data_IF_862510489110
#
_entry.id   IF_862510489110
#
_cell.length_a   1.000
_cell.length_b   1.000
_cell.length_c   1.000
_cell.angle_alpha   90.00
_cell.angle_beta   90.00
_cell.angle_gamma   90.00
#
_symmetry.space_group_name_H-M   'P 1'
#
loop_
_entity.id
_entity.type
_entity.pdbx_description
1 polymer ?
#
# COMPACT_ATOMS: atom_id res chain seq x y z
N UNK A 1 39.85 -18.83 6.74
CA UNK A 1 40.13 -17.92 6.51
C UNK A 1 38.63 -16.99 5.95
N UNK A 2 37.95 -16.53 7.39
CA UNK A 2 36.98 -15.86 7.36
C UNK A 2 36.80 -15.05 6.67
N UNK A 3 36.23 -14.48 5.33
CA UNK A 3 35.45 -13.23 4.65
C UNK A 3 34.20 -12.39 5.21
N UNK A 4 34.34 -11.23 5.66
CA UNK A 4 33.35 -10.37 6.40
C UNK A 4 32.10 -10.31 5.49
N UNK A 5 31.08 -10.14 6.36
CA UNK A 5 30.00 -9.10 6.58
C UNK A 5 29.97 -8.16 5.36
N UNK A 6 29.40 -8.03 4.73
CA UNK A 6 29.10 -6.49 3.87
C UNK A 6 27.52 -5.91 4.30
N UNK A 7 28.12 -4.68 4.72
CA UNK A 7 27.56 -3.72 5.44
C UNK A 7 25.78 -4.09 4.79
N UNK A 8 25.17 -3.78 5.78
CA UNK A 8 23.62 -3.43 5.80
C UNK A 8 23.74 -1.55 5.01
N UNK A 9 22.69 -1.75 4.05
CA UNK A 9 22.36 -0.15 3.89
C UNK A 9 21.14 -0.10 4.66
N UNK A 10 21.37 0.96 5.65
CA UNK A 10 20.01 1.90 5.77
C UNK A 10 19.20 1.92 4.88
N UNK A 11 18.21 1.20 5.00
CA UNK A 11 16.99 1.35 4.20
C UNK A 11 16.28 2.64 4.39
N UNK A 12 16.58 4.01 3.59
CA UNK A 12 15.99 4.99 4.02
C UNK A 12 14.91 5.62 3.91
N UNK A 13 14.21 5.64 4.85
CA UNK A 13 12.43 5.96 5.09
C UNK A 13 12.32 6.81 3.67
N UNK A 14 11.03 6.65 2.98
CA UNK A 14 10.68 7.70 1.27
C UNK A 14 10.57 8.86 2.44
N UNK A 15 10.38 10.14 1.83
CA UNK A 15 10.30 11.16 2.06
C UNK A 15 8.86 11.21 2.18
N UNK A 16 8.40 10.27 1.48
CA UNK A 16 6.48 10.47 1.88
C UNK A 16 6.38 9.67 3.04
N UNK A 17 7.17 8.37 2.91
CA UNK A 17 6.71 7.93 4.23
C UNK A 17 7.16 9.05 5.80
N UNK A 18 8.21 9.71 5.42
CA UNK A 18 8.95 10.07 7.11
C UNK A 18 7.31 11.36 7.45
N UNK A 19 6.85 11.88 5.94
CA UNK A 19 5.73 12.80 6.25
C UNK A 19 4.40 11.98 6.78
N UNK A 20 4.27 10.78 6.30
CA UNK A 20 3.07 9.93 6.73
C UNK A 20 2.98 9.58 8.14
N UNK A 21 4.47 9.23 8.76
CA UNK A 21 4.83 8.88 10.05
C UNK A 21 4.60 10.30 10.84
N UNK A 22 5.08 11.35 10.25
CA UNK A 22 4.88 12.86 11.23
C UNK A 22 3.49 13.24 11.34
N UNK A 23 2.76 13.22 10.27
CA UNK A 23 1.29 13.24 10.57
C UNK A 23 0.62 12.11 11.28
N UNK A 24 1.01 11.21 11.44
CA UNK A 24 0.46 10.02 12.27
C UNK A 24 0.72 10.38 13.89
N UNK A 25 2.22 11.41 13.72
CA UNK A 25 2.36 11.48 15.43
C UNK A 25 1.32 13.03 15.95
N UNK A 26 0.68 13.38 14.88
CA UNK A 26 -0.40 15.03 15.83
C UNK A 26 -1.50 14.43 15.29
N UNK A 27 -1.50 14.82 17.58
CA UNK A 27 -2.81 14.32 18.46
C UNK A 27 -3.60 15.50 18.09
N UNK A 28 -4.82 15.46 18.90
CA UNK A 28 -5.85 16.64 18.93
C UNK A 28 -5.71 17.86 19.05
N UNK A 29 -4.82 17.89 20.22
CA UNK A 29 -4.12 19.69 20.40
C UNK A 29 -2.72 19.97 19.46
N UNK A 30 -2.31 19.18 18.93
CA UNK A 30 -0.79 19.22 17.92
C UNK A 30 -1.69 19.94 16.63
N UNK A 31 -3.13 19.53 16.39
CA UNK A 31 -3.93 19.25 15.08
C UNK A 31 -4.73 21.06 15.49
N UNK A 32 -5.07 21.45 16.72
CA UNK A 32 -5.77 22.48 17.28
C UNK A 32 -5.09 23.76 16.86
N UNK A 33 -3.42 23.23 16.94
CA UNK A 33 -2.24 24.55 17.00
C UNK A 33 -3.03 25.57 15.48
N UNK A 34 -2.36 27.26 15.73
CA UNK A 34 -2.65 27.98 14.73
C UNK A 34 -1.88 27.66 13.19
N UNK A 35 -2.60 27.57 12.49
CA UNK A 35 -1.83 27.46 11.09
C UNK A 35 -2.58 28.52 10.15
N UNK A 36 -1.42 29.10 9.12
CA UNK A 36 -1.89 30.02 8.12
C UNK A 36 -1.77 29.65 6.71
N UNK A 37 -3.00 29.92 6.27
CA UNK A 37 -2.80 29.43 4.80
C UNK A 37 -3.90 30.83 3.97
N UNK A 38 -2.94 30.72 2.69
CA UNK A 38 -3.07 32.19 2.13
C UNK A 38 -3.55 33.63 3.04
N UNK A 39 -2.57 33.87 4.04
CA UNK A 39 -2.85 34.93 4.61
C UNK A 39 -4.07 35.13 5.69
N UNK A 40 -4.64 33.90 6.05
CA UNK A 40 -5.71 33.74 7.01
C UNK A 40 -5.44 32.50 8.33
N UNK A 41 -5.72 32.97 9.23
CA UNK A 41 -5.45 31.62 10.20
C UNK A 41 -6.36 30.78 10.17
N UNK A 42 -5.92 29.95 10.49
CA UNK A 42 -6.71 28.39 10.81
C UNK A 42 -5.98 27.74 11.41
N UNK A 43 -5.71 26.39 11.24
CA UNK A 43 -5.35 25.06 12.43
C UNK A 43 -4.48 24.20 11.44
N UNK A 44 -3.88 23.40 12.00
CA UNK A 44 -2.81 22.07 11.67
C UNK A 44 -3.58 21.21 11.01
N UNK A 45 -4.52 21.22 11.37
CA UNK A 45 -5.93 19.92 10.73
C UNK A 45 -6.27 20.20 9.23
N UNK A 46 -6.45 21.55 9.31
CA UNK A 46 -6.31 22.21 8.22
C UNK A 46 -5.51 22.07 6.93
N UNK A 47 -4.00 21.82 7.01
CA UNK A 47 -3.09 21.59 6.58
C UNK A 47 -2.85 20.33 5.76
N UNK A 48 -3.62 18.93 6.85
CA UNK A 48 -3.68 17.89 6.02
C UNK A 48 -4.99 18.38 5.21
N UNK A 49 -6.15 18.58 5.46
CA UNK A 49 -6.91 18.58 4.22
C UNK A 49 -7.17 19.66 3.46
N UNK A 50 -6.12 20.00 3.61
CA UNK A 50 -5.76 20.98 2.06
C UNK A 50 -5.10 19.84 1.08
N UNK A 51 -4.29 19.04 1.67
CA UNK A 51 -3.50 18.21 0.74
C UNK A 51 -4.30 17.06 0.84
N UNK A 52 -5.29 16.98 1.34
CA UNK A 52 -6.38 15.59 1.43
C UNK A 52 -6.98 16.07 -0.58
N UNK A 53 -7.18 17.73 -0.71
CA UNK A 53 -8.15 18.45 -1.34
C UNK A 53 -7.17 17.85 -2.91
N UNK A 54 -5.49 18.35 -2.42
CA UNK A 54 -4.41 18.32 -3.57
C UNK A 54 -4.52 16.90 -4.36
N UNK A 55 -4.59 15.64 -3.40
CA UNK A 55 -4.77 14.49 -3.76
C UNK A 55 -5.69 14.39 -4.85
N UNK A 56 -7.08 14.57 -4.11
CA UNK A 56 -8.33 14.45 -4.69
C UNK A 56 -8.51 15.53 -6.22
N UNK A 57 -7.96 16.44 -6.13
CA UNK A 57 -7.99 17.04 -7.41
C UNK A 57 -6.57 16.31 -8.64
N UNK A 58 -5.92 16.00 -8.13
CA UNK A 58 -4.87 15.03 -8.86
C UNK A 58 -5.54 13.62 -9.30
N UNK A 59 -6.20 12.95 -8.41
CA UNK A 59 -7.36 11.85 -8.32
C UNK A 59 -7.97 12.21 -10.15
N UNK A 60 -8.95 13.02 -9.67
CA UNK A 60 -10.04 13.82 -10.51
C UNK A 60 -9.35 13.88 -12.53
N UNK A 61 -7.94 14.86 -12.45
CA UNK A 61 -7.30 14.61 -13.53
C UNK A 61 -7.01 13.32 -13.86
N UNK A 62 -6.71 12.40 -13.23
CA UNK A 62 -5.64 11.02 -13.51
C UNK A 62 -6.92 10.48 -13.87
N UNK A 63 -7.80 10.15 -13.16
CA UNK A 63 -9.17 9.30 -14.05
C UNK A 63 -10.01 9.92 -14.96
N UNK A 64 -9.82 10.98 -15.18
CA UNK A 64 -10.69 11.73 -16.67
C UNK A 64 -9.62 10.99 -17.72
N UNK A 65 -8.91 10.51 -17.72
CA UNK A 65 -7.70 9.97 -18.68
C UNK A 65 -8.28 8.35 -19.01
N UNK A 66 -7.44 8.32 -20.55
CA UNK A 66 -8.20 7.09 -20.66
C UNK A 66 -7.09 5.71 -20.32
N UNK A 67 -7.91 4.94 -19.74
CA UNK A 67 -6.96 3.86 -19.20
C UNK A 67 -7.64 2.32 -19.39
N UNK A 68 -6.55 1.47 -19.67
CA UNK A 68 -7.14 -0.25 -19.70
C UNK A 68 -7.93 -0.36 -18.27
N UNK A 69 -8.85 -1.22 -18.39
CA UNK A 69 -9.85 -1.78 -17.02
C UNK A 69 -8.86 -2.33 -16.51
N UNK A 70 -7.84 -3.24 -16.47
CA UNK A 70 -7.15 -3.58 -16.31
C UNK A 70 -6.04 -2.52 -15.16
N UNK A 71 -5.54 -1.49 -15.62
CA UNK A 71 -5.27 -0.40 -15.10
C UNK A 71 -6.04 0.55 -13.87
N UNK A 72 -6.97 0.76 -14.25
CA UNK A 72 -8.28 1.32 -13.21
C UNK A 72 -8.67 0.08 -12.06
N UNK A 73 -8.47 -1.17 -12.55
CA UNK A 73 -9.18 -1.83 -11.55
C UNK A 73 -7.58 -2.26 -10.82
N UNK A 74 -6.24 -2.28 -10.77
CA UNK A 74 -5.64 -1.89 -9.89
C UNK A 74 -5.17 -0.86 -9.57
N UNK A 75 -5.55 0.34 -9.76
CA UNK A 75 -5.87 1.63 -8.87
C UNK A 75 -6.59 1.36 -7.77
N UNK A 76 -7.38 0.43 -7.73
CA UNK A 76 -8.61 0.56 -6.42
C UNK A 76 -7.56 -0.65 -5.29
N UNK A 77 -6.37 -1.39 -6.26
CA UNK A 77 -5.65 -2.07 -5.53
C UNK A 77 -4.60 -0.90 -4.70
N UNK A 78 -3.95 -0.07 -5.52
CA UNK A 78 -2.89 0.60 -4.76
C UNK A 78 -3.80 1.64 -3.62
N UNK A 79 -4.93 1.97 -4.49
CA UNK A 79 -6.31 2.91 -3.20
C UNK A 79 -5.84 2.67 -1.61
N UNK A 80 -5.73 0.82 -1.58
CA UNK A 80 -6.16 0.21 -0.67
C UNK A 80 -4.75 -0.18 0.18
N UNK A 81 -3.50 -0.46 -0.71
CA UNK A 81 -2.65 -0.10 -0.20
C UNK A 81 -1.68 1.19 0.41
N UNK A 82 -2.05 2.29 -0.28
CA UNK A 82 -1.83 3.59 0.39
C UNK A 82 -2.70 3.91 1.64
N UNK A 83 -4.27 2.97 2.29
CA UNK A 83 -4.55 3.10 3.10
C UNK A 83 -3.97 1.88 4.45
N UNK A 84 -3.45 1.09 3.60
CA UNK A 84 -2.77 0.54 4.06
C UNK A 84 -1.30 1.07 5.23
N UNK A 85 -0.55 1.49 3.88
CA UNK A 85 0.62 2.19 4.35
C UNK A 85 0.65 3.19 5.46
N UNK A 86 -0.88 3.98 5.29
CA UNK A 86 -1.18 5.46 6.25
C UNK A 86 -1.30 4.74 7.40
N UNK A 87 -1.78 3.31 7.59
CA UNK A 87 -2.55 2.54 8.93
C UNK A 87 -0.99 2.00 9.77
N UNK A 88 0.04 1.55 8.81
CA UNK A 88 1.19 0.86 9.45
C UNK A 88 2.86 1.95 9.67
N UNK A 89 2.61 3.14 8.53
CA UNK A 89 3.90 3.84 8.83
C UNK A 89 4.13 4.17 10.38
N UNK A 90 5.56 4.11 10.68
CA UNK A 90 5.91 4.67 11.96
C UNK A 90 5.53 3.73 13.14
N UNK A 91 4.91 2.63 13.08
CA UNK A 91 4.61 1.87 13.94
C UNK A 91 5.63 1.47 14.97
N UNK A 92 5.71 0.87 16.45
CA UNK A 92 6.52 0.87 17.41
C UNK A 92 6.84 -0.56 16.96
N UNK A 93 8.14 -0.92 16.57
CA UNK A 93 8.89 -2.16 16.39
C UNK A 93 8.04 -3.35 17.41
N UNK A 94 7.95 -2.94 18.70
CA UNK A 94 7.19 -3.88 19.86
C UNK A 94 5.76 -4.00 19.73
N UNK A 95 5.20 -3.62 18.58
CA UNK A 95 3.71 -4.18 18.23
C UNK A 95 3.81 -5.26 17.15
N UNK A 96 4.63 -5.20 16.16
CA UNK A 96 4.94 -5.81 15.86
C UNK A 96 4.52 -7.30 15.74
N UNK A 97 5.49 -7.82 16.71
CA UNK A 97 5.62 -9.16 16.88
C UNK A 97 4.88 -9.48 17.95
N UNK A 98 3.99 -8.46 18.52
CA UNK A 98 2.85 -8.88 20.11
C UNK A 98 1.67 -9.70 19.39
N UNK A 99 1.23 -11.23 19.92
CA UNK A 99 0.43 -11.56 19.78
C UNK A 99 -0.76 -10.96 20.19
N UNK A 100 -2.05 -10.33 19.49
CA UNK A 100 -2.96 -9.89 19.97
C UNK A 100 -4.05 -10.46 20.93
N UNK A 101 -4.38 -11.76 20.71
CA UNK A 101 -5.11 -12.86 20.91
C UNK A 101 -4.59 -14.08 20.67
N UNK A 102 -4.65 -15.13 21.55
CA UNK A 102 -4.40 -16.83 21.29
C UNK A 102 -4.75 -17.16 19.67
N UNK A 103 -4.00 -17.63 18.96
CA UNK A 103 -4.33 -18.19 17.80
C UNK A 103 -4.50 -17.16 16.90
N UNK A 104 -4.43 -15.79 17.36
CA UNK A 104 -4.59 -14.74 15.87
C UNK A 104 -2.89 -14.23 15.67
N UNK A 105 -3.00 -14.01 14.40
CA UNK A 105 -1.66 -13.41 14.29
C UNK A 105 -1.07 -11.89 14.14
N UNK A 106 0.06 -12.11 14.55
CA UNK A 106 0.75 -10.81 14.92
C UNK A 106 0.97 -9.91 13.37
N UNK A 107 1.40 -8.58 13.38
CA UNK A 107 1.15 -7.95 12.32
C UNK A 107 2.42 -7.99 11.79
N UNK A 108 3.63 -8.49 11.62
CA UNK A 108 4.74 -9.38 11.29
C UNK A 108 4.27 -10.17 10.26
N UNK A 109 3.33 -11.09 10.83
CA UNK A 109 3.10 -12.65 10.26
C UNK A 109 1.71 -11.94 8.90
N UNK A 110 0.95 -11.02 9.99
CA UNK A 110 0.16 -10.30 8.17
C UNK A 110 0.16 -10.10 7.09
N UNK A 111 1.53 -9.47 7.40
CA UNK A 111 2.11 -8.48 6.85
C UNK A 111 2.87 -9.05 5.72
N UNK A 112 3.88 -10.45 6.55
CA UNK A 112 4.91 -11.10 5.90
C UNK A 112 3.63 -12.08 4.49
N UNK A 113 2.48 -12.50 4.77
CA UNK A 113 1.46 -13.49 4.30
C UNK A 113 0.90 -12.08 3.37
N UNK A 114 0.54 -10.88 3.42
CA UNK A 114 0.25 -10.06 2.45
C UNK A 114 1.50 -9.74 1.44
N UNK A 115 2.18 -10.02 1.50
CA UNK A 115 4.14 -10.11 0.49
C UNK A 115 4.05 -11.36 -0.18
N UNK A 116 3.92 -12.33 0.26
CA UNK A 116 3.73 -13.39 -0.23
C UNK A 116 2.51 -13.98 -0.81
N UNK A 117 1.99 -13.37 -0.90
CA UNK A 117 0.64 -14.06 -1.79
C UNK A 117 0.74 -12.50 -2.63
N UNK A 118 1.02 -11.21 -2.41
CA UNK A 118 1.22 -9.83 -3.62
C UNK A 118 2.01 -10.89 -4.69
N UNK A 119 3.57 -11.27 -4.56
CA UNK A 119 3.91 -11.78 -5.45
C UNK A 119 3.90 -12.83 -5.98
N UNK A 120 3.26 -14.24 -5.58
CA UNK A 120 2.83 -15.07 -5.86
C UNK A 120 1.59 -14.79 -7.16
N UNK A 121 0.71 -14.49 -6.22
CA UNK A 121 -0.57 -14.25 -7.24
C UNK A 121 -0.85 -12.87 -8.32
N UNK A 122 0.84 -12.02 -8.37
CA UNK A 122 0.82 -11.64 -9.36
C UNK A 122 1.48 -12.53 -10.65
N UNK A 123 2.44 -13.24 -9.89
CA UNK A 123 3.06 -14.24 -11.07
C UNK A 123 1.96 -15.22 -11.84
N UNK A 124 1.44 -15.58 -10.97
CA UNK A 124 -0.09 -16.78 -11.75
C UNK A 124 -1.14 -15.77 -12.13
N UNK A 125 -1.57 -15.05 -12.05
CA UNK A 125 -2.46 -13.69 -12.95
C UNK A 125 -1.58 -13.33 -14.11
N UNK A 126 -0.48 -13.29 -14.01
CA UNK A 126 0.32 -13.13 -15.02
C UNK A 126 0.69 -13.93 -15.94
N UNK A 127 1.14 -15.10 -15.78
CA UNK A 127 0.88 -16.57 -16.00
C UNK A 127 -0.69 -16.96 -17.23
N UNK A 128 -1.90 -16.71 -16.11
CA UNK A 128 -2.97 -16.74 -16.81
C UNK A 128 -3.59 -15.87 -18.06
N UNK A 129 -2.60 -14.23 -18.06
CA UNK A 129 -2.54 -13.58 -19.43
C UNK A 129 -1.64 -14.17 -20.45
N UNK A 130 -0.53 -14.54 -20.08
CA UNK A 130 1.02 -14.90 -20.69
C UNK A 130 0.73 -16.21 -21.57
N UNK A 131 0.05 -17.15 -20.91
CA UNK A 131 0.43 -18.44 -21.02
C UNK A 131 -0.16 -18.50 -22.55
N UNK A 132 0.39 -19.58 -23.49
CA UNK A 132 -0.56 -20.29 -24.75
C UNK A 132 -1.48 -21.07 -24.58
N UNK A 133 -3.14 -21.07 -25.48
CA UNK A 133 -4.16 -21.74 -25.44
C UNK A 133 -3.84 -23.23 -25.15
N UNK A 134 -2.75 -24.20 -25.30
CA UNK A 134 -2.58 -25.66 -25.40
C UNK A 134 -1.42 -25.64 -23.96
N UNK A 135 -1.18 -24.26 -23.05
CA UNK A 135 -0.72 -24.56 -21.89
C UNK A 135 -1.87 -25.19 -20.92
N UNK A 136 -1.37 -25.79 -19.88
CA UNK A 136 -2.05 -26.15 -18.35
C UNK A 136 -2.59 -23.98 -18.01
N UNK A 137 -3.77 -24.57 -17.45
CA UNK A 137 -4.45 -23.12 -16.93
C UNK A 137 -3.84 -22.83 -15.51
N UNK A 138 -3.38 -23.68 -14.61
CA UNK A 138 -2.27 -23.64 -13.45
C UNK A 138 -1.07 -23.65 -13.75
N UNK A 139 -0.45 -22.78 -13.57
CA UNK A 139 1.10 -22.47 -13.44
C UNK A 139 1.56 -23.78 -12.52
N UNK A 140 2.97 -24.34 -13.03
CA UNK A 140 3.28 -25.28 -12.31
C UNK A 140 4.44 -24.94 -11.16
N UNK A 141 3.98 -25.66 -10.16
CA UNK A 141 4.16 -25.51 -8.79
C UNK A 141 5.66 -24.64 -8.63
N UNK A 142 6.36 -25.81 -9.50
CA UNK A 142 7.91 -25.60 -9.35
C UNK A 142 8.67 -24.07 -10.09
N UNK A 143 7.46 -23.24 -10.48
CA UNK A 143 7.62 -22.00 -11.19
C UNK A 143 7.45 -20.72 -10.28
N UNK A 144 6.68 -21.17 -9.04
CA UNK A 144 5.89 -20.47 -7.70
C UNK A 144 6.97 -20.11 -6.89
N UNK A 145 7.12 -18.70 -6.01
CA UNK A 145 7.64 -18.44 -5.28
C UNK A 145 6.82 -19.16 -4.13
N UNK A 146 7.48 -19.89 -2.57
CA UNK A 146 6.96 -20.72 -1.79
C UNK A 146 5.62 -20.02 -1.14
N UNK A 147 4.79 -21.10 -0.67
CA UNK A 147 3.76 -21.10 -0.27
C UNK A 147 3.56 -20.04 1.24
N UNK A 148 4.85 -20.68 1.96
CA UNK A 148 5.01 -20.47 3.84
C UNK A 148 5.64 -18.77 3.51
N UNK A 149 5.04 -18.20 4.33
CA UNK A 149 5.61 -16.32 4.83
C UNK A 149 7.06 -16.80 5.21
N UNK A 150 7.95 -16.02 4.38
CA UNK A 150 9.31 -16.28 4.99
C UNK A 150 8.75 -15.05 6.06
N UNK A 151 9.02 -15.07 7.15
CA UNK A 151 9.41 -14.18 8.33
C UNK A 151 9.75 -12.94 7.68
N UNK A 152 9.07 -11.89 7.25
CA UNK A 152 9.60 -10.63 6.85
C UNK A 152 10.63 -10.15 7.96
N UNK A 153 11.77 -9.75 7.90
CA UNK A 153 12.28 -9.15 9.05
C UNK A 153 12.68 -7.92 8.89
N UNK A 154 13.16 -7.08 9.73
CA UNK A 154 13.04 -5.64 10.07
C UNK A 154 12.35 -4.93 10.77
N UNK A 155 12.73 -3.30 10.80
CA UNK A 155 11.10 -2.72 11.39
C UNK A 155 10.21 -2.93 10.38
N UNK A 156 9.33 -1.90 10.52
CA UNK A 156 8.00 -2.05 9.55
C UNK A 156 8.36 -1.18 7.95
N UNK A 157 9.17 0.11 8.27
CA UNK A 157 9.48 0.64 6.91
C UNK A 157 10.17 -0.03 6.18
N UNK A 158 10.94 -1.16 6.37
CA UNK A 158 11.75 -2.73 5.96
C UNK A 158 10.48 -3.48 4.82
N UNK A 159 9.41 -3.67 5.72
CA UNK A 159 8.17 -4.25 5.65
C UNK A 159 7.28 -3.73 4.22
N UNK A 160 7.27 -2.17 4.73
CA UNK A 160 6.39 -1.43 3.55
C UNK A 160 7.68 -1.11 2.20
N UNK A 161 8.59 -0.88 2.52
CA UNK A 161 9.84 -0.83 1.00
C UNK A 161 9.42 -2.09 0.06
N UNK A 162 9.38 -3.60 0.81
CA UNK A 162 9.08 -4.64 0.13
C UNK A 162 7.56 -4.73 -0.62
N UNK A 163 6.93 -4.13 0.20
CA UNK A 163 5.81 -3.97 -0.12
C UNK A 163 5.12 -3.51 -1.76
N UNK A 164 5.58 -2.09 -0.98
CA UNK A 164 5.66 -0.72 -2.34
C UNK A 164 6.29 -1.75 -3.63
N UNK A 165 7.66 -2.31 -3.28
CA UNK A 165 8.28 -2.89 -4.71
C UNK A 165 7.48 -3.66 -5.73
N UNK A 166 6.77 -4.84 -4.27
CA UNK A 166 6.22 -6.25 -5.32
C UNK A 166 4.41 -5.17 -5.86
N UNK A 167 3.72 -4.06 -5.11
CA UNK A 167 3.60 -3.66 -5.98
C UNK A 167 3.19 -3.11 -6.84
N UNK A 168 4.37 -2.39 -6.93
CA UNK A 168 5.45 -1.51 -8.22
C UNK A 168 5.24 -2.67 -9.35
N UNK A 169 5.57 -3.73 -8.86
CA UNK A 169 5.67 -4.79 -9.77
C UNK A 169 4.46 -5.21 -10.51
N UNK A 170 3.75 -5.71 -10.07
CA UNK A 170 2.16 -6.28 -10.11
C UNK A 170 1.65 -4.84 -10.69
N UNK A 171 1.70 -3.83 -10.74
CA UNK A 171 1.12 -2.68 -11.80
C UNK A 171 1.89 -2.59 -12.86
N UNK A 172 2.86 -2.62 -12.93
CA UNK A 172 3.85 -2.88 -14.03
C UNK A 172 3.69 -4.35 -15.13
N UNK A 173 3.56 -5.22 -14.11
CA UNK A 173 3.18 -6.63 -15.14
C UNK A 173 1.81 -6.73 -15.60
N UNK A 174 0.75 -5.83 -14.98
CA UNK A 174 -0.62 -6.00 -14.76
C UNK A 174 -1.52 -5.05 -15.40
N UNK A 175 -0.66 -3.99 -15.20
CA UNK A 175 -1.52 -2.69 -15.63
C UNK A 175 -2.15 -2.46 -16.99
N UNK A 176 -1.63 -3.13 -18.05
CA UNK A 176 -2.48 -2.80 -19.21
C UNK A 176 -2.25 -3.79 -20.05
N UNK A 177 -3.64 -4.53 -19.44
CA UNK A 177 -3.95 -6.28 -20.09
C UNK A 177 -4.91 -5.65 -20.82
N UNK A 178 -4.51 -6.78 -22.10
CA UNK A 178 -5.44 -6.67 -23.34
C UNK A 178 -6.97 -7.10 -22.95
N UNK A 179 -7.90 -6.19 -23.27
CA UNK A 179 -9.43 -6.75 -23.09
C UNK A 179 -9.49 -7.90 -23.36
N UNK A 180 -8.91 -8.80 -24.50
CA UNK A 180 -9.52 -9.98 -24.81
C UNK A 180 -8.79 -11.15 -23.84
N UNK A 181 -7.21 -10.55 -22.85
CA UNK A 181 -6.92 -11.19 -22.00
C UNK A 181 -7.33 -11.13 -21.21
N UNK A 182 -8.03 -10.43 -20.29
CA UNK A 182 -9.02 -10.08 -19.43
C UNK A 182 -10.19 -11.20 -19.53
N UNK A 183 -10.98 -12.02 -20.06
CA UNK A 183 -11.37 -13.60 -20.15
C UNK A 183 -10.98 -14.53 -20.04
N UNK A 184 -9.67 -14.82 -20.23
CA UNK A 184 -8.36 -15.66 -19.91
C UNK A 184 -9.01 -16.80 -18.37
N UNK A 185 -9.10 -17.82 -19.22
CA UNK A 185 -9.64 -18.68 -17.92
C UNK A 185 -8.38 -18.48 -17.04
N UNK A 186 -9.20 -19.04 -15.38
CA UNK A 186 -7.67 -18.84 -14.22
C UNK A 186 -8.59 -19.78 -13.25
N UNK A 187 -7.76 -19.58 -12.51
CA UNK A 187 -8.01 -20.97 -11.33
C UNK A 187 -7.81 -20.05 -9.70
N UNK A 188 -8.82 -19.50 -9.07
CA UNK A 188 -9.16 -19.52 -7.65
C UNK A 188 -9.55 -19.98 -6.50
N UNK A 189 -8.71 -20.71 -5.67
CA UNK A 189 -8.37 -21.39 -4.63
C UNK A 189 -9.77 -22.72 -5.04
N UNK A 190 -9.50 -22.95 -6.26
CA UNK A 190 -9.91 -24.34 -6.93
C UNK A 190 -11.30 -24.11 -7.29
N UNK A 191 -12.22 -22.80 -7.70
CA UNK A 191 -12.73 -22.22 -8.51
C UNK A 191 -12.48 -21.92 -9.95
N UNK A 192 -13.06 -21.81 -10.95
CA UNK A 192 -12.79 -21.19 -11.90
C UNK A 192 -13.19 -20.15 -12.68
N UNK A 193 -12.28 -19.33 -12.47
CA UNK A 193 -12.38 -17.83 -13.04
C UNK A 193 -11.53 -17.22 -14.12
N UNK A 194 -11.81 -16.22 -14.29
CA UNK A 194 -11.19 -15.62 -15.17
C UNK A 194 -9.78 -14.17 -14.51
N UNK A 195 -8.87 -14.11 -15.56
CA UNK A 195 -8.38 -12.87 -15.19
C UNK A 195 -8.60 -11.62 -14.63
N UNK A 196 -9.76 -11.44 -15.24
CA UNK A 196 -10.71 -9.90 -14.85
C UNK A 196 -10.73 -10.31 -12.66
N UNK A 197 -11.18 -11.32 -12.52
CA UNK A 197 -11.58 -11.89 -11.07
C UNK A 197 -10.62 -11.65 -10.51
N UNK A 198 -9.59 -12.05 -11.41
CA UNK A 198 -7.88 -12.24 -10.43
C UNK A 198 -7.56 -10.99 -10.00
N UNK A 199 -7.87 -9.88 -11.15
CA UNK A 199 -7.12 -8.58 -11.00
C UNK A 199 -7.94 -8.25 -9.63
N UNK A 200 -8.96 -8.20 -9.36
CA UNK A 200 -10.02 -7.45 -8.51
C UNK A 200 -10.03 -7.85 -7.35
N UNK A 201 -9.57 -9.09 -6.78
CA UNK A 201 -8.61 -9.84 -5.70
C UNK A 201 -7.40 -9.05 -5.10
N UNK A 202 -6.82 -8.47 -5.68
CA UNK A 202 -5.78 -7.93 -5.50
C UNK A 202 -6.32 -6.39 -4.35
N UNK A 203 -7.18 -6.00 -4.80
CA UNK A 203 -7.63 -4.71 -4.14
C UNK A 203 -8.59 -5.51 -2.66
N UNK A 204 -9.17 -6.55 -2.83
CA UNK A 204 -10.04 -7.11 -1.66
C UNK A 204 -9.32 -7.75 -0.91
N UNK A 205 -7.81 -8.92 -1.47
CA UNK A 205 -6.91 -9.24 -0.13
C UNK A 205 -6.31 -7.90 0.68
N UNK A 206 -5.80 -7.08 0.21
CA UNK A 206 -5.23 -5.60 1.13
C UNK A 206 -5.96 -5.34 1.94
N UNK A 207 -7.28 -4.61 1.72
CA UNK A 207 -8.54 -4.51 2.22
C UNK A 207 -8.64 -5.17 3.58
N UNK A 208 -9.14 -6.77 3.34
CA UNK A 208 -9.08 -7.96 4.19
C UNK A 208 -7.49 -8.00 4.92
N UNK A 209 -6.78 -7.95 4.78
CA UNK A 209 -5.73 -7.78 5.96
C UNK A 209 -5.18 -6.52 6.64
N UNK A 210 -5.76 -5.38 5.58
CA UNK A 210 -5.70 -3.82 6.64
C UNK A 210 -6.62 -4.01 7.62
N UNK A 211 -8.03 -4.70 7.21
CA UNK A 211 -8.67 -4.77 8.78
C UNK A 211 -8.75 -6.16 9.56
N UNK A 212 -7.56 -6.62 9.08
CA UNK A 212 -6.99 -7.71 10.26
C UNK A 212 -6.06 -6.85 11.04
N UNK A 213 -5.28 -6.33 10.16
CA UNK A 213 -4.20 -5.05 11.21
C UNK A 213 -4.51 -4.43 11.81
N UNK A 214 -6.05 -3.44 11.46
CA UNK A 214 -6.95 -2.42 12.56
C UNK A 214 -7.25 -3.58 13.79
N UNK A 215 -8.15 -4.41 13.71
CA UNK A 215 -8.02 -5.11 15.00
C UNK A 215 -7.26 -5.77 15.50
N UNK A 216 -6.39 -6.15 15.15
CA UNK A 216 -4.31 -6.34 15.73
C UNK A 216 -4.29 -5.06 16.44
N UNK A 217 -4.13 -4.02 15.88
CA UNK A 217 -3.95 -2.80 16.76
C UNK A 217 -4.91 -2.00 17.73
N UNK A 218 -6.55 -2.71 17.84
CA UNK A 218 -7.47 -2.72 18.92
C UNK A 218 -6.91 -3.41 19.98
N UNK A 219 -6.84 -4.61 19.54
CA UNK A 219 -6.72 -5.89 20.51
C UNK A 219 -5.58 -5.22 21.24
N UNK A 220 -3.93 -4.84 21.16
CA UNK A 220 -3.20 -4.22 21.33
C UNK A 220 -3.17 -2.81 22.03
N UNK A 221 -4.95 -2.56 22.26
CA UNK A 221 -5.09 -1.02 23.32
C UNK A 221 -4.22 0.09 22.31
N UNK A 222 -3.81 -0.13 20.87
CA UNK A 222 -3.20 0.79 20.39
C UNK A 222 -3.97 1.56 19.87
N UNK A 223 -4.10 3.35 19.71
CA UNK A 223 -5.08 4.01 19.01
C UNK A 223 -4.26 5.24 18.41
N UNK A 224 -4.98 4.69 17.39
CA UNK A 224 -4.67 5.71 16.29
C UNK A 224 -5.04 7.73 16.61
N UNK A 225 -4.10 8.31 16.33
CA UNK A 225 -4.59 9.76 16.27
C UNK A 225 -5.11 10.31 15.16
N UNK A 226 -5.86 11.53 15.33
CA UNK A 226 -6.96 12.03 14.41
C UNK A 226 -5.49 12.39 13.24
N UNK A 227 -4.69 13.01 13.34
CA UNK A 227 -3.69 12.96 12.12
C UNK A 227 -3.23 11.84 11.49
N UNK A 228 -3.37 10.74 11.69
CA UNK A 228 -2.70 9.26 11.01
C UNK A 228 -4.51 8.86 10.58
N UNK A 229 -5.51 9.03 10.87
CA UNK A 229 -6.84 8.60 10.57
C UNK A 229 -6.92 9.60 9.09
N UNK A 230 -6.37 11.27 9.18
CA UNK A 230 -6.22 12.05 7.74
C UNK A 230 -5.30 11.55 6.95
N UNK A 231 -4.06 11.22 7.53
CA UNK A 231 -2.71 10.86 6.52
C UNK A 231 -3.44 9.48 6.04
N UNK A 232 -3.95 8.37 6.87
CA UNK A 232 -4.74 7.37 5.64
C UNK A 232 -5.31 7.59 4.50
N UNK A 233 -6.47 8.31 4.74
CA UNK A 233 -7.38 8.90 3.76
C UNK A 233 -6.37 9.47 2.88
N UNK A 234 -5.65 10.75 2.53
CA UNK A 234 -4.34 11.10 2.08
C UNK A 234 -3.33 9.95 1.05
N UNK A 235 -3.04 8.97 1.85
CA UNK A 235 -2.37 8.16 1.32
C UNK A 235 -2.75 7.13 0.24
N UNK A 236 -4.35 6.92 0.65
CA UNK A 236 -5.21 6.31 -0.25
C UNK A 236 -5.34 6.65 -1.26
N UNK A 237 -5.70 7.83 -1.46
CA UNK A 237 -6.07 9.01 -2.79
C UNK A 237 -4.69 8.84 -3.44
N UNK A 238 -3.86 9.35 -3.16
CA UNK A 238 -2.07 9.44 -3.90
C UNK A 238 -1.73 7.97 -4.46
N UNK A 239 -2.00 6.76 -3.58
CA UNK A 239 -1.62 5.53 -4.25
C UNK A 239 -2.84 4.99 -5.32
N UNK A 240 -4.44 5.70 -5.07
CA UNK A 240 -5.12 5.46 -6.05
C UNK A 240 -4.80 6.72 -7.50
N UNK A 241 -4.27 7.75 -7.24
CA UNK A 241 -3.51 8.26 -8.48
C UNK A 241 -2.33 7.53 -9.04
N UNK A 242 -1.36 7.31 -7.90
CA UNK A 242 0.01 6.41 -8.28
C UNK A 242 -0.35 5.18 -9.45
N UNK A 243 -1.51 4.67 -9.09
CA UNK A 243 -2.08 3.20 -9.28
C UNK A 243 -2.64 3.69 -11.27
N UNK A 244 -3.25 4.74 -11.67
CA UNK A 244 -3.85 5.05 -12.59
C UNK A 244 -2.42 5.60 -13.94
N UNK A 245 -1.35 5.12 -13.28
CA UNK A 245 -0.07 5.80 -13.53
C UNK A 245 0.28 7.15 -13.78
N UNK A 246 -0.28 8.27 -13.05
CA UNK A 246 -0.28 9.24 -12.99
C UNK A 246 0.86 9.76 -11.77
N UNK A 247 2.16 9.36 -11.60
CA UNK A 247 3.21 8.74 -10.48
C UNK A 247 3.77 10.71 -10.57
N UNK A 248 3.89 11.18 -11.22
CA UNK A 248 4.63 12.78 -11.19
C UNK A 248 3.56 13.53 -10.34
N UNK A 249 2.27 13.37 -10.71
CA UNK A 249 1.44 14.32 -9.54
C UNK A 249 1.40 13.55 -8.14
N UNK A 250 1.07 12.45 -8.15
CA UNK A 250 1.37 11.66 -6.84
C UNK A 250 2.33 11.93 -5.94
N UNK A 251 3.58 12.23 -7.11
CA UNK A 251 4.81 12.70 -5.78
C UNK A 251 4.86 14.24 -5.67
N UNK A 252 4.19 14.69 -6.55
CA UNK A 252 4.20 16.36 -6.31
C UNK A 252 3.16 16.64 -4.70
N UNK A 253 1.54 15.77 -4.82
CA UNK A 253 1.12 15.60 -3.74
C UNK A 253 1.70 15.29 -2.22
N UNK A 254 2.99 14.12 -2.59
CA UNK A 254 3.61 13.82 -1.56
C UNK A 254 4.84 14.63 -0.91
N UNK A 255 4.74 15.74 -1.88
CA UNK A 255 6.10 16.88 -1.38
C UNK A 255 5.14 17.39 -0.79
N UNK A 256 4.19 18.36 -1.61
CA UNK A 256 3.01 19.29 -0.26
C UNK A 256 3.01 18.83 0.47
N UNK A 257 2.56 17.68 1.03
CA UNK A 257 2.27 16.83 2.38
C UNK A 257 3.74 17.04 3.09
N UNK A 258 5.05 16.87 2.70
CA UNK A 258 5.99 16.69 3.54
C UNK A 258 6.35 18.88 3.51
N UNK A 259 6.28 19.82 2.70
CA UNK A 259 6.54 21.58 3.37
C UNK A 259 5.28 21.12 4.09
N UNK A 260 3.90 21.11 4.17
CA UNK A 260 2.67 21.38 4.87
C UNK A 260 3.39 20.72 6.34
N UNK A 261 3.87 19.50 6.15
CA UNK A 261 4.40 19.39 7.81
C UNK A 261 5.21 19.58 8.25
N UNK A 262 6.33 20.36 7.60
CA UNK A 262 7.31 21.26 7.75
C UNK A 262 6.76 22.72 8.18
N UNK A 263 5.93 23.03 7.51
CA UNK A 263 5.67 24.30 8.47
C UNK A 263 5.07 24.24 9.63
N UNK A 264 4.16 23.45 10.13
CA UNK A 264 3.90 23.18 11.40
C UNK A 264 4.37 22.11 12.37
N UNK A 265 5.86 22.33 12.24
CA UNK A 265 6.53 21.42 13.25
C UNK A 265 7.26 22.47 13.68
N UNK A 266 7.52 23.78 13.22
CA UNK A 266 7.96 25.14 13.79
C UNK A 266 6.73 25.69 14.81
#
# INVERSE_FOLDING_TARGET
>A
MTRAIGGRRNENVSEFDAALIGCAALDEEALARPWTWRGRQTDVRYALYRTLEDAQEAHVRASAGEHPESRRILALAQHAFGALRGLVAGLPGALLDKTPRAGEWPLRETLSHMLAVEQRYALQTRYAVDRADGEPIRIPEDRLPPTAPTNVGGEIEAILARLTEARAETNRWLGDVAPAAMTRPAVWAGYDVDVRFRLHRFAAHVVEHTIQCEKTLLALGWRQTEGRRIARRLAAVIGEVEGLGAVADAREVEARLAERLASVRL
#
